data_IF_451780060603
#
_entry.id   IF_451780060603
#
_cell.length_a   1.000
_cell.length_b   1.000
_cell.length_c   1.000
_cell.angle_alpha   90.00
_cell.angle_beta   90.00
_cell.angle_gamma   90.00
#
_symmetry.space_group_name_H-M   'P 1'
#
loop_
_entity.id
_entity.type
_entity.pdbx_description
1 polymer ?
#
# COMPACT_ATOMS: atom_id res chain seq x y z
N UNK A 1 17.88 51.28 7.87
CA UNK A 1 17.89 50.47 8.68
C UNK A 1 16.27 50.72 9.40
N UNK A 2 15.14 49.15 8.64
CA UNK A 2 13.65 49.26 8.88
C UNK A 2 13.44 48.20 9.36
N UNK A 3 13.17 47.37 10.55
CA UNK A 3 12.82 46.14 10.54
C UNK A 3 11.48 45.95 9.96
N UNK A 4 10.77 45.26 8.99
CA UNK A 4 9.39 45.31 8.88
C UNK A 4 9.60 43.95 9.74
N UNK A 5 8.53 44.06 10.82
CA UNK A 5 7.73 43.55 11.84
C UNK A 5 6.55 42.11 11.06
N UNK A 6 7.24 41.24 11.12
CA UNK A 6 6.17 40.03 9.99
C UNK A 6 4.99 39.52 11.30
N UNK A 7 3.42 39.88 11.03
CA UNK A 7 2.74 39.26 12.12
C UNK A 7 2.85 38.23 12.33
N UNK A 8 2.33 37.10 13.64
CA UNK A 8 2.95 36.12 14.19
C UNK A 8 1.19 35.11 13.68
N UNK A 9 0.80 35.33 12.58
CA UNK A 9 -0.64 34.23 12.51
C UNK A 9 0.16 33.26 11.67
N UNK A 10 0.78 32.97 11.13
CA UNK A 10 1.04 31.78 10.17
C UNK A 10 2.07 30.83 11.34
N UNK A 11 1.60 30.31 12.88
CA UNK A 11 1.68 29.44 13.43
C UNK A 11 0.90 28.68 14.30
N UNK A 12 -0.80 28.44 13.81
CA UNK A 12 -1.60 27.68 14.40
C UNK A 12 -2.26 26.50 13.24
N UNK A 13 -1.80 26.43 12.42
CA UNK A 13 -2.29 24.91 11.29
C UNK A 13 -1.32 23.85 11.65
N UNK A 14 -0.05 23.97 11.85
CA UNK A 14 0.33 22.73 12.69
C UNK A 14 0.76 21.85 13.73
N UNK A 15 -0.41 22.55 14.63
CA UNK A 15 -0.49 22.16 16.23
C UNK A 15 -1.45 20.93 16.60
N UNK A 16 -2.46 20.43 15.78
CA UNK A 16 -3.30 19.80 15.93
C UNK A 16 -3.40 18.37 15.36
N UNK A 17 -2.60 17.72 14.73
CA UNK A 17 -2.18 16.55 13.53
C UNK A 17 -1.09 15.84 14.21
N UNK A 18 -0.93 16.14 15.26
CA UNK A 18 0.39 15.29 15.96
C UNK A 18 -0.34 14.54 17.45
N UNK A 19 -1.41 15.02 17.84
CA UNK A 19 -2.02 14.57 19.17
C UNK A 19 -3.14 13.68 19.51
N UNK A 20 -3.16 13.21 18.68
CA UNK A 20 -3.81 11.36 18.74
C UNK A 20 -3.62 10.28 18.51
N UNK A 21 -2.37 10.13 17.93
CA UNK A 21 -1.77 8.81 17.87
C UNK A 21 -2.05 8.24 19.17
N UNK A 22 -3.36 7.31 19.16
CA UNK A 22 -2.69 5.83 20.14
C UNK A 22 -1.87 5.58 19.83
N UNK A 23 -0.78 5.38 20.95
CA UNK A 23 0.43 5.06 20.83
C UNK A 23 -0.06 3.01 20.75
N UNK A 24 -0.01 2.47 19.81
CA UNK A 24 -0.46 1.23 19.46
C UNK A 24 1.41 0.63 19.86
N UNK A 25 0.64 -0.47 20.88
CA UNK A 25 2.34 -1.21 20.85
C UNK A 25 2.83 -1.33 19.73
N UNK A 26 4.46 -1.58 20.04
CA UNK A 26 5.21 -1.53 18.93
C UNK A 26 4.86 -3.01 18.57
N UNK A 27 4.48 -2.81 16.95
CA UNK A 27 3.96 -4.21 16.44
C UNK A 27 4.87 -4.33 15.26
N UNK A 28 5.73 -5.24 15.04
CA UNK A 28 6.58 -5.92 14.13
C UNK A 28 5.25 -6.24 12.89
N UNK A 29 5.34 -5.69 11.58
CA UNK A 29 4.37 -6.10 10.61
C UNK A 29 4.66 -7.69 10.44
N UNK A 30 3.64 -8.35 9.86
CA UNK A 30 3.88 -10.07 9.45
C UNK A 30 4.54 -9.59 8.77
N UNK A 31 5.75 -11.17 8.45
CA UNK A 31 6.48 -10.83 6.85
C UNK A 31 5.20 -11.47 5.70
N UNK A 32 5.32 -11.35 4.77
CA UNK A 32 4.87 -12.09 3.59
C UNK A 32 4.59 -13.77 3.60
N UNK A 33 5.52 -14.41 4.39
CA UNK A 33 5.71 -15.62 4.86
C UNK A 33 4.86 -15.69 5.50
N UNK A 34 4.61 -15.07 6.84
CA UNK A 34 3.77 -15.33 7.71
C UNK A 34 2.23 -15.32 7.45
N UNK A 35 1.71 -14.02 5.92
CA UNK A 35 0.39 -13.84 5.64
C UNK A 35 0.30 -15.21 4.88
N UNK A 36 1.30 -15.89 4.15
CA UNK A 36 0.88 -17.27 3.10
C UNK A 36 0.54 -18.23 4.50
N UNK A 37 1.40 -18.07 5.26
CA UNK A 37 1.25 -19.37 5.75
C UNK A 37 0.21 -18.75 7.06
N UNK A 38 -0.81 -17.63 7.44
CA UNK A 38 -1.81 -17.88 7.92
C UNK A 38 -3.00 -18.28 7.09
N UNK A 39 -2.81 -17.22 5.65
CA UNK A 39 -3.76 -18.11 4.63
C UNK A 39 -3.96 -19.47 4.74
N UNK A 40 -3.23 -20.08 5.34
CA UNK A 40 -3.11 -21.79 5.03
C UNK A 40 -4.08 -22.65 5.91
N UNK A 41 -3.40 -21.66 7.23
CA UNK A 41 -3.73 -22.23 8.46
C UNK A 41 -5.26 -21.79 8.69
N UNK A 42 -5.70 -20.88 8.79
CA UNK A 42 -6.90 -20.53 8.79
C UNK A 42 -8.30 -20.52 7.42
N UNK A 43 -7.73 -21.44 6.81
CA UNK A 43 -8.76 -21.74 5.65
C UNK A 43 -10.00 -21.81 6.13
N UNK A 44 -10.89 -21.15 5.31
CA UNK A 44 -12.83 -21.27 5.69
C UNK A 44 -12.64 -19.80 6.67
N UNK A 45 -12.05 -19.52 7.80
CA UNK A 45 -11.92 -18.35 8.56
C UNK A 45 -12.61 -16.95 7.49
N UNK A 46 -13.74 -16.83 7.04
CA UNK A 46 -13.79 -15.93 6.46
C UNK A 46 -12.95 -13.97 6.65
N UNK A 47 -13.17 -14.09 7.89
CA UNK A 47 -13.22 -12.76 8.59
C UNK A 47 -11.48 -12.59 8.52
N UNK A 48 -11.07 -13.55 9.06
CA UNK A 48 -9.09 -13.89 9.07
C UNK A 48 -8.98 -13.49 7.45
N UNK A 49 -9.11 -14.54 7.05
CA UNK A 49 -8.87 -14.19 5.49
C UNK A 49 -9.01 -12.63 4.33
N UNK A 50 -10.16 -11.96 4.87
CA UNK A 50 -10.86 -10.75 4.11
C UNK A 50 -9.46 -9.64 5.13
N UNK A 51 -9.41 -10.03 6.52
CA UNK A 51 -8.10 -9.28 7.31
C UNK A 51 -6.29 -9.46 6.39
N UNK A 52 -6.59 -10.84 6.17
CA UNK A 52 -4.98 -10.89 5.27
C UNK A 52 -4.79 -10.29 3.81
N UNK A 53 -6.19 -10.09 3.41
CA UNK A 53 -6.15 -9.64 2.01
C UNK A 53 -6.07 -8.42 1.79
N UNK A 54 -6.53 -7.55 2.93
CA UNK A 54 -6.43 -6.42 2.94
C UNK A 54 -5.49 -5.81 3.77
N UNK A 55 -4.37 -6.50 4.52
CA UNK A 55 -3.14 -6.50 4.63
C UNK A 55 -2.53 -6.26 3.36
N UNK A 56 -2.70 -6.96 2.61
CA UNK A 56 -1.72 -7.28 1.18
C UNK A 56 -2.24 -6.35 0.35
N UNK A 57 -3.51 -5.68 0.31
CA UNK A 57 -3.84 -4.88 -0.57
C UNK A 57 -3.47 -3.37 -0.16
N UNK A 58 -3.02 -2.98 0.90
CA UNK A 58 -2.40 -1.82 1.64
C UNK A 58 -0.95 -1.98 1.30
N UNK A 59 -0.56 -2.89 1.63
CA UNK A 59 1.26 -3.60 1.29
C UNK A 59 1.35 -2.77 -0.33
N UNK A 60 0.44 -2.87 -1.24
CA UNK A 60 0.78 -2.89 -2.90
C UNK A 60 -0.07 -1.33 -2.85
N UNK A 61 -1.07 -0.55 -2.15
CA UNK A 61 -1.17 0.88 -2.12
C UNK A 61 0.04 1.34 -1.81
N UNK A 62 0.62 1.30 -0.95
CA UNK A 62 1.75 1.56 -0.11
C UNK A 62 3.17 1.53 -1.13
N UNK A 63 3.20 0.68 -2.11
CA UNK A 63 4.45 0.40 -2.72
C UNK A 63 4.22 1.55 -4.34
N UNK A 64 2.53 1.51 -4.16
CA UNK A 64 2.50 2.24 -5.26
C UNK A 64 2.07 3.86 -4.74
N UNK A 65 2.21 4.53 -3.74
CA UNK A 65 1.92 5.63 -3.04
C UNK A 65 3.71 6.08 -3.30
N UNK A 66 4.77 5.25 -2.91
CA UNK A 66 6.08 5.61 -3.09
C UNK A 66 5.99 5.67 -4.34
N UNK A 67 5.86 4.50 -5.39
CA UNK A 67 6.65 5.18 -6.79
C UNK A 67 5.70 6.75 -7.07
N UNK A 68 4.59 6.75 -6.70
CA UNK A 68 3.88 8.41 -6.97
C UNK A 68 4.83 9.57 -6.12
N UNK A 69 5.00 9.12 -5.40
CA UNK A 69 6.33 10.40 -4.09
C UNK A 69 7.59 10.30 -5.23
N UNK A 70 8.00 9.40 -6.37
CA UNK A 70 9.77 9.24 -6.21
C UNK A 70 8.94 10.09 -7.48
N UNK A 71 8.64 9.75 -8.61
CA UNK A 71 7.52 10.68 -9.91
C UNK A 71 7.62 12.21 -9.28
N UNK A 72 6.73 12.49 -8.67
CA UNK A 72 6.54 13.96 -8.13
C UNK A 72 7.66 14.45 -8.15
N UNK A 73 8.47 13.73 -7.10
CA UNK A 73 10.04 14.14 -6.49
C UNK A 73 11.14 14.66 -8.39
N UNK A 74 10.96 13.76 -9.29
CA UNK A 74 11.21 13.90 -10.61
C UNK A 74 10.63 14.66 -11.24
N UNK A 75 9.61 15.05 -11.41
CA UNK A 75 8.97 15.85 -12.12
C UNK A 75 8.89 17.75 -11.81
N UNK A 76 9.12 17.68 -9.78
CA UNK A 76 9.32 18.91 -8.80
C UNK A 76 11.12 19.55 -9.46
N UNK A 77 11.84 18.36 -9.45
CA UNK A 77 13.15 18.65 -10.00
C UNK A 77 13.12 19.34 -11.38
N UNK A 78 12.47 19.21 -12.39
CA UNK A 78 11.86 19.32 -13.83
C UNK A 78 12.06 20.70 -13.31
N UNK A 79 10.58 21.07 -12.90
CA UNK A 79 9.95 22.42 -12.83
C UNK A 79 10.94 23.42 -12.07
N UNK A 80 11.34 23.65 -11.18
CA UNK A 80 12.34 24.28 -10.17
C UNK A 80 13.06 23.25 -8.72
N UNK A 81 14.63 22.89 -8.62
CA UNK A 81 14.88 22.35 -8.01
C UNK A 81 14.64 22.88 -6.36
N UNK A 82 14.50 23.92 -6.28
CA UNK A 82 14.56 24.46 -5.13
C UNK A 82 13.22 23.96 -4.32
N UNK A 83 12.19 23.40 -4.93
CA UNK A 83 11.15 22.44 -4.27
C UNK A 83 11.92 20.97 -3.78
N UNK A 84 12.65 20.85 -4.15
CA UNK A 84 13.70 18.63 -4.07
C UNK A 84 14.51 19.30 -2.37
N UNK A 85 14.16 20.14 -1.60
CA UNK A 85 15.35 20.64 -0.92
C UNK A 85 15.06 19.23 0.57
N UNK A 86 16.13 19.07 1.70
CA UNK A 86 15.86 17.62 2.37
C UNK A 86 14.71 18.15 2.91
N UNK A 87 14.31 19.44 3.59
CA UNK A 87 13.71 19.70 4.29
C UNK A 87 11.85 19.90 3.59
N UNK A 88 12.07 19.85 2.12
CA UNK A 88 11.09 19.72 1.43
C UNK A 88 10.02 18.35 2.20
N UNK A 89 8.10 18.83 1.73
CA UNK A 89 7.35 18.39 2.55
C UNK A 89 7.55 16.41 1.30
N UNK A 90 7.60 16.98 0.08
CA UNK A 90 7.99 16.31 -0.75
C UNK A 90 8.78 15.27 -0.91
N UNK A 91 10.27 15.54 -0.43
CA UNK A 91 11.44 14.84 -0.21
C UNK A 91 10.96 13.86 1.39
N UNK A 92 10.26 14.80 2.30
CA UNK A 92 9.92 14.02 3.85
C UNK A 92 8.85 12.98 3.63
N UNK A 93 7.99 13.52 2.77
CA UNK A 93 7.02 12.04 1.83
C UNK A 93 7.49 10.80 1.34
N UNK A 94 8.47 10.80 0.69
CA UNK A 94 9.17 9.94 0.09
C UNK A 94 10.11 9.40 1.07
N UNK A 95 10.82 10.02 2.02
CA UNK A 95 11.62 9.30 3.13
C UNK A 95 10.54 8.19 4.16
N UNK A 96 9.05 8.49 4.81
CA UNK A 96 8.62 8.00 5.12
C UNK A 96 7.62 7.13 4.23
N UNK A 97 7.68 7.37 2.85
CA UNK A 97 7.00 5.62 1.96
C UNK A 97 8.00 4.96 1.80
N UNK A 98 9.71 5.14 1.87
CA UNK A 98 10.51 4.33 1.78
C UNK A 98 10.76 3.57 2.84
N UNK A 99 10.79 4.40 4.10
CA UNK A 99 10.79 3.44 5.81
C UNK A 99 9.77 2.47 5.95
N UNK A 100 8.56 2.79 5.85
CA UNK A 100 7.23 2.08 5.71
C UNK A 100 7.05 1.17 4.56
N UNK A 101 8.12 0.92 3.44
CA UNK A 101 8.20 -0.30 2.54
C UNK A 101 9.45 -0.79 3.12
N UNK A 102 10.52 -0.50 3.94
CA UNK A 102 11.38 -1.10 4.50
C UNK A 102 10.88 -1.82 5.98
N UNK A 103 10.06 -1.37 6.67
CA UNK A 103 9.29 -1.86 7.70
C UNK A 103 8.59 -3.24 7.13
N UNK A 104 7.97 -3.14 6.36
CA UNK A 104 6.77 -4.19 6.05
C UNK A 104 7.43 -5.50 5.34
N UNK A 105 8.75 -4.94 4.84
CA UNK A 105 9.75 -5.87 4.24
C UNK A 105 9.30 -6.30 2.85
N UNK A 106 9.12 -7.80 1.99
CA UNK A 106 8.78 -7.82 0.53
C UNK A 106 7.46 -7.87 0.61
N UNK A 107 7.02 -7.05 -0.06
CA UNK A 107 5.71 -6.52 -0.86
C UNK A 107 5.75 -7.39 -2.52
N UNK A 108 4.61 -8.61 -2.98
CA UNK A 108 4.62 -9.22 -4.03
C UNK A 108 3.53 -9.88 -3.92
N UNK A 109 2.57 -9.42 -4.93
CA UNK A 109 1.25 -10.10 -5.28
C UNK A 109 1.55 -11.11 -5.78
N UNK A 110 2.58 -11.78 -6.11
CA UNK A 110 2.50 -12.81 -7.50
C UNK A 110 2.07 -13.62 -6.60
N UNK A 111 1.02 -14.69 -6.75
CA UNK A 111 0.35 -16.15 -6.59
C UNK A 111 1.86 -16.90 -6.49
N UNK A 112 1.92 -17.61 -5.53
CA UNK A 112 2.84 -18.84 -5.40
C UNK A 112 3.15 -19.38 -7.02
N UNK A 113 3.83 -20.12 -7.54
CA UNK A 113 4.21 -20.83 -8.58
C UNK A 113 3.35 -22.16 -7.98
N UNK A 114 3.20 -22.56 -6.82
CA UNK A 114 2.90 -23.93 -6.64
C UNK A 114 1.20 -23.73 -6.69
N UNK A 115 0.43 -22.50 -6.29
CA UNK A 115 -0.84 -22.20 -6.28
C UNK A 115 -1.21 -22.21 -7.48
N UNK A 116 -0.17 -21.90 -8.56
CA UNK A 116 -1.29 -21.88 -9.75
C UNK A 116 -1.61 -23.28 -10.41
N UNK A 117 -2.83 -23.95 -10.14
CA UNK A 117 -2.81 -25.43 -10.51
C UNK A 117 -1.89 -25.91 -11.68
N UNK A 118 -1.17 -26.85 -11.63
CA UNK A 118 -0.19 -27.42 -12.97
C UNK A 118 -1.64 -27.75 -14.20
N UNK A 119 -2.42 -28.14 -13.98
CA UNK A 119 -3.56 -27.99 -15.47
C UNK A 119 -4.92 -27.35 -14.97
N UNK A 120 -5.32 -27.04 -16.39
CA UNK A 120 -6.75 -26.80 -16.58
C UNK A 120 -7.95 -27.78 -15.56
N UNK A 121 -7.31 -29.32 -15.71
CA UNK A 121 -8.52 -29.98 -14.86
C UNK A 121 -8.22 -30.16 -13.08
N UNK A 122 -7.78 -28.98 -12.55
CA UNK A 122 -6.92 -28.93 -10.79
C UNK A 122 -8.17 -27.58 -10.98
N UNK A 123 -8.23 -26.69 -11.45
CA UNK A 123 -9.25 -25.62 -11.39
C UNK A 123 -10.84 -26.20 -11.34
N UNK A 124 -10.58 -27.31 -11.91
CA UNK A 124 -12.48 -27.94 -11.95
C UNK A 124 -12.83 -28.24 -10.96
N UNK A 125 -11.68 -28.56 -9.81
CA UNK A 125 -11.93 -29.12 -8.32
C UNK A 125 -12.45 -27.52 -7.67
N UNK A 126 -12.34 -26.59 -8.00
CA UNK A 126 -12.20 -25.25 -7.17
C UNK A 126 -13.64 -24.93 -7.76
N UNK A 127 -14.77 -25.04 -6.59
CA UNK A 127 -16.10 -24.25 -6.95
C UNK A 127 -16.12 -22.51 -7.32
N UNK A 128 -15.04 -22.34 -6.75
CA UNK A 128 -14.96 -20.77 -6.75
C UNK A 128 -14.54 -20.04 -8.34
N UNK A 129 -13.38 -20.82 -8.69
CA UNK A 129 -12.93 -20.49 -10.55
C UNK A 129 -13.84 -21.12 -11.01
N UNK A 130 -14.98 -21.67 -11.32
CA UNK A 130 -15.97 -22.00 -11.89
C UNK A 130 -16.89 -21.18 -12.12
N UNK A 131 -17.00 -20.22 -11.04
CA UNK A 131 -18.00 -19.23 -10.45
C UNK A 131 -17.63 -17.77 -11.12
N UNK A 132 -15.91 -17.74 -11.06
CA UNK A 132 -15.14 -16.95 -11.90
C UNK A 132 -15.41 -16.72 -13.12
N UNK A 133 -15.16 -17.49 -13.85
CA UNK A 133 -14.77 -17.61 -15.07
C UNK A 133 -16.73 -17.63 -15.76
N UNK A 134 -17.26 -18.23 -14.81
CA UNK A 134 -18.66 -17.48 -15.73
C UNK A 134 -18.99 -16.27 -15.23
N UNK A 135 -18.71 -15.83 -14.40
CA UNK A 135 -19.14 -14.48 -14.37
C UNK A 135 -18.24 -13.46 -15.18
N UNK A 136 -17.31 -13.73 -15.72
CA UNK A 136 -16.49 -13.36 -16.51
C UNK A 136 -16.64 -13.54 -18.05
N UNK A 137 -17.15 -14.50 -18.69
CA UNK A 137 -18.45 -14.56 -19.86
C UNK A 137 -19.20 -14.01 -19.61
N UNK A 138 -20.27 -14.07 -18.72
CA UNK A 138 -21.21 -13.25 -18.45
C UNK A 138 -20.93 -11.95 -18.96
N UNK A 139 -19.90 -11.15 -18.31
CA UNK A 139 -19.79 -9.49 -18.37
C UNK A 139 -18.91 -9.05 -19.97
N UNK A 140 -18.39 -10.06 -20.37
CA UNK A 140 -18.14 -10.42 -21.95
C UNK A 140 -19.09 -10.15 -23.24
N UNK A 141 -19.68 -11.19 -22.73
CA UNK A 141 -21.43 -10.78 -23.39
C UNK A 141 -22.23 -9.47 -23.71
N UNK A 142 -22.05 -9.27 -22.58
CA UNK A 142 -22.90 -7.43 -22.37
C UNK A 142 -22.24 -6.53 -22.82
N UNK A 143 -20.89 -6.69 -23.32
CA UNK A 143 -20.14 -5.42 -23.87
C UNK A 143 -20.18 -5.88 -25.41
N UNK A 144 -21.80 -6.39 -26.34
CA UNK A 144 -21.95 -6.06 -27.33
C UNK A 144 -23.08 -5.67 -27.93
#
# INVERSE_FOLDING_TARGET
>A
MGAYHMPQKYCMFTQYFLRLIVKLAAFTPPTLDDLRNWWRDHRGEGDVERLILEVQYLRLVLLRLRGEADEAVRLAREVDRSLVGRDSPIMELRIVLAQEVLRVGDIDDTPRHDAVPRSVREYARNPDAVTFEAQSRRKRGQTK
#
